data_IF_359894175105
#
_entry.id   IF_359894175105
#
_cell.length_a   1.000
_cell.length_b   1.000
_cell.length_c   1.000
_cell.angle_alpha   90.00
_cell.angle_beta   90.00
_cell.angle_gamma   90.00
#
_symmetry.space_group_name_H-M   'P 1'
#
loop_
_entity.id
_entity.type
_entity.pdbx_description
1 polymer ?
#
# COMPACT_ATOMS: atom_id res chain seq x y z
N UNK A 1 11.08 11.16 6.44
CA UNK A 1 11.92 10.48 6.00
C UNK A 1 12.01 9.70 5.23
N UNK A 2 12.80 9.45 4.25
CA UNK A 2 13.37 8.88 3.05
C UNK A 2 13.73 7.46 3.63
N UNK A 3 12.64 6.30 3.58
CA UNK A 3 13.43 4.70 3.68
C UNK A 3 13.45 4.22 2.55
N UNK A 4 14.53 2.64 2.24
CA UNK A 4 14.25 1.84 1.09
C UNK A 4 13.47 0.21 1.62
N UNK A 5 12.89 -0.55 1.03
CA UNK A 5 12.36 -1.87 1.31
C UNK A 5 13.10 -2.40 0.99
N UNK A 6 13.60 -3.29 2.27
CA UNK A 6 14.58 -4.59 2.26
C UNK A 6 13.47 -5.59 1.17
N UNK A 7 12.06 -5.62 0.90
CA UNK A 7 11.52 -6.70 0.51
C UNK A 7 11.25 -5.81 -0.70
N UNK A 8 10.97 -5.20 -1.43
CA UNK A 8 10.57 -4.56 -2.90
C UNK A 8 12.21 -4.18 -3.72
N UNK A 9 12.90 -3.05 -2.72
CA UNK A 9 14.11 -2.54 -2.98
C UNK A 9 13.62 -1.12 -3.72
N UNK A 10 12.31 -0.71 -3.20
CA UNK A 10 11.80 0.77 -3.36
C UNK A 10 12.34 1.27 -2.76
N UNK A 11 12.43 2.74 -2.83
CA UNK A 11 12.60 4.11 -1.79
C UNK A 11 11.85 4.91 -1.95
N UNK A 12 11.12 4.95 -1.22
CA UNK A 12 9.95 5.86 -0.36
C UNK A 12 10.10 6.77 1.19
N UNK A 13 9.19 8.06 0.19
CA UNK A 13 9.15 8.92 1.91
C UNK A 13 8.15 8.66 2.44
N UNK A 14 8.47 8.33 3.78
CA UNK A 14 7.05 7.76 4.94
C UNK A 14 5.86 8.72 4.84
N UNK A 15 6.23 10.20 5.05
CA UNK A 15 5.31 11.50 5.08
C UNK A 15 4.15 11.37 3.59
N UNK A 16 4.35 10.47 2.90
CA UNK A 16 4.27 10.35 1.61
C UNK A 16 2.78 9.15 1.97
N UNK A 17 2.72 8.20 2.60
CA UNK A 17 3.02 7.31 2.24
C UNK A 17 1.37 7.03 3.27
N UNK A 18 0.63 5.92 3.18
CA UNK A 18 -0.38 4.79 3.64
C UNK A 18 -0.12 4.21 3.57
N UNK A 19 -0.97 2.81 4.61
CA UNK A 19 -0.61 2.06 5.33
C UNK A 19 -1.47 1.07 5.37
N UNK A 20 -1.66 0.57 4.57
CA UNK A 20 -2.99 -0.94 4.50
C UNK A 20 -2.87 -2.17 4.80
N UNK A 21 -3.68 -2.48 5.76
CA UNK A 21 -3.65 -3.66 6.31
C UNK A 21 -4.85 -4.90 6.02
N UNK A 22 -5.75 -4.21 4.63
CA UNK A 22 -6.74 -5.39 4.54
C UNK A 22 -6.78 -5.71 3.29
N UNK A 23 -6.43 -7.23 3.17
CA UNK A 23 -5.83 -8.15 2.31
C UNK A 23 -6.97 -8.14 0.76
N UNK A 24 -8.17 -7.69 0.85
CA UNK A 24 -8.75 -7.65 0.06
C UNK A 24 -8.37 -6.17 -0.98
N UNK A 25 -8.43 -5.33 -0.25
CA UNK A 25 -8.49 -4.11 -0.39
C UNK A 25 -7.33 -4.32 -1.68
N UNK A 26 -5.81 -4.65 -0.91
CA UNK A 26 -4.51 -5.28 -1.47
C UNK A 26 -4.55 -5.84 -2.61
N UNK A 27 -5.73 -6.70 -2.78
CA UNK A 27 -5.65 -7.61 -3.86
C UNK A 27 -6.24 -7.18 -5.14
N UNK A 28 -7.04 -6.07 -4.71
CA UNK A 28 -7.82 -5.13 -5.81
C UNK A 28 -6.67 -3.74 -6.54
N UNK A 29 -5.73 -3.29 -5.40
CA UNK A 29 -5.01 -2.88 -5.62
C UNK A 29 -3.85 -3.43 -6.98
N UNK A 30 -3.58 -4.46 -6.61
CA UNK A 30 -3.06 -5.30 -7.37
C UNK A 30 -3.40 -5.62 -8.58
N UNK A 31 -4.21 -5.96 -8.66
CA UNK A 31 -5.04 -6.19 -10.38
C UNK A 31 -5.44 -4.88 -11.02
N UNK A 32 -5.26 -4.01 -10.39
CA UNK A 32 -5.45 -2.49 -10.81
C UNK A 32 -3.95 -1.66 -11.30
N UNK A 33 -2.91 -3.00 -11.28
CA UNK A 33 -1.56 -2.43 -11.84
C UNK A 33 -0.69 -1.85 -10.26
N UNK A 34 -1.96 -1.59 -9.31
CA UNK A 34 -0.80 -1.02 -8.17
C UNK A 34 -0.03 -1.85 -7.25
N UNK A 35 1.29 -1.74 -7.34
CA UNK A 35 1.97 -2.22 -6.52
C UNK A 35 2.83 -1.82 -5.05
N UNK A 36 2.83 -2.46 -4.24
CA UNK A 36 3.28 -1.67 -2.88
C UNK A 36 4.48 -1.54 -2.72
N UNK A 37 5.04 -0.20 -2.00
CA UNK A 37 6.60 0.10 -1.90
C UNK A 37 7.39 -0.38 -1.29
N UNK A 38 6.24 -1.36 -0.20
CA UNK A 38 7.01 -2.31 0.78
C UNK A 38 6.25 -2.81 1.65
N UNK A 39 6.55 -3.79 2.39
CA UNK A 39 5.70 -4.91 2.82
C UNK A 39 6.69 -4.98 4.42
N UNK A 40 5.64 -4.83 5.90
CA UNK A 40 6.07 -4.95 6.96
C UNK A 40 5.29 -5.77 7.85
N UNK A 41 6.23 -6.31 8.67
CA UNK A 41 5.67 -6.85 9.77
C UNK A 41 4.69 -6.43 10.57
N UNK A 42 3.64 -6.55 10.98
CA UNK A 42 2.65 -6.12 11.78
C UNK A 42 1.99 -6.74 13.33
N UNK A 43 1.54 -6.75 13.79
CA UNK A 43 1.71 -6.78 15.19
C UNK A 43 0.55 -7.73 14.78
N UNK A 44 0.64 -8.60 15.71
CA UNK A 44 -0.48 -9.90 15.57
C UNK A 44 -0.55 -10.40 14.16
N UNK A 45 0.64 -10.91 14.09
CA UNK A 45 0.64 -11.63 12.86
C UNK A 45 0.44 -11.28 11.59
N UNK A 46 -0.02 -9.71 11.69
CA UNK A 46 -0.32 -9.22 10.45
C UNK A 46 0.52 -8.72 9.28
N UNK A 47 -0.01 -8.23 8.00
CA UNK A 47 1.29 -7.76 7.04
C UNK A 47 0.52 -6.42 6.47
N UNK A 48 1.76 -5.33 6.51
CA UNK A 48 1.41 -3.94 6.40
C UNK A 48 1.92 -4.03 4.96
N UNK A 49 0.82 -2.90 4.20
CA UNK A 49 1.34 -2.93 2.60
C UNK A 49 1.90 -1.92 2.55
N UNK A 50 2.29 -0.99 2.22
CA UNK A 50 2.89 0.12 2.00
C UNK A 50 2.67 1.33 0.50
N UNK A 51 1.93 1.93 0.37
CA UNK A 51 1.27 2.83 -1.04
C UNK A 51 1.94 4.04 -0.75
N UNK A 52 1.72 4.45 -1.75
CA UNK A 52 2.23 6.03 -1.99
C UNK A 52 0.82 6.95 -1.90
N UNK A 53 0.43 7.48 -0.96
CA UNK A 53 -0.92 8.23 -1.29
C UNK A 53 -1.44 9.04 -2.42
N UNK A 54 -0.70 9.54 -3.38
CA UNK A 54 -1.24 10.17 -4.20
C UNK A 54 -1.12 8.94 -5.21
N UNK A 55 -0.39 8.29 -5.58
CA UNK A 55 -0.75 7.57 -6.72
C UNK A 55 -1.77 6.07 -6.57
N UNK A 56 -2.36 6.31 -5.41
CA UNK A 56 -3.34 5.12 -4.91
C UNK A 56 -4.19 5.70 -4.45
N UNK A 57 -4.84 7.55 -4.30
CA UNK A 57 -6.38 7.93 -4.30
C UNK A 57 -7.07 7.79 -5.27
N UNK A 58 -6.93 7.58 -6.37
CA UNK A 58 -8.16 7.54 -7.27
C UNK A 58 -8.66 5.57 -6.62
N UNK A 59 -7.59 4.92 -6.85
CA UNK A 59 -8.04 3.38 -6.33
C UNK A 59 -8.69 3.50 -4.85
N UNK A 60 -8.43 4.47 -4.10
CA UNK A 60 -8.93 4.38 -2.48
C UNK A 60 -10.20 5.28 -2.49
N UNK A 61 -10.09 5.95 -3.35
CA UNK A 61 -11.36 6.70 -3.72
C UNK A 61 -12.92 5.40 -4.31
N UNK A 62 -12.10 4.89 -5.25
CA UNK A 62 -13.58 3.73 -6.07
C UNK A 62 -13.43 2.82 -4.96
N UNK A 63 -12.39 2.34 -4.03
CA UNK A 63 -12.24 1.39 -3.27
C UNK A 63 -13.65 1.71 -1.84
N UNK A 64 -13.62 2.43 -1.60
CA UNK A 64 -14.73 3.27 -0.52
C UNK A 64 -15.83 3.62 -1.27
N UNK A 65 -16.36 3.29 -2.43
CA UNK A 65 -17.61 3.59 -3.31
C UNK A 65 -18.01 2.15 -4.03
N UNK A 66 -17.16 1.34 -3.85
CA UNK A 66 -16.73 -0.08 -3.72
C UNK A 66 -17.43 -0.25 -5.23
N UNK A 67 -16.80 0.52 -5.92
CA UNK A 67 -16.28 0.26 -7.24
C UNK A 67 -15.03 -0.81 -7.73
N UNK A 68 -14.35 -1.10 -7.31
CA UNK A 68 -13.50 -1.68 -6.98
C UNK A 68 -13.30 -3.59 -7.30
#
# INVERSE_FOLDING_TARGET
MKVQSSVTGKCYETNECVYIVNPLQVYKYLINDAAPLDILAGEDNKIVYVYNRKSTRDLYDRWCKREL
#
